data_IF_077377559912
#
_entry.id   IF_077377559912
#
_cell.length_a   1.000
_cell.length_b   1.000
_cell.length_c   1.000
_cell.angle_alpha   90.00
_cell.angle_beta   90.00
_cell.angle_gamma   90.00
#
_symmetry.space_group_name_H-M   'P 1'
#
loop_
_entity.id
_entity.type
_entity.pdbx_description
1 polymer ?
#
# COMPACT_ATOMS: atom_id res chain seq x y z
N UNK A 1 10.62 2.05 1.86
CA UNK A 1 10.30 2.48 0.80
C UNK A 1 9.16 3.68 1.41
N UNK A 2 9.27 5.00 0.55
CA UNK A 2 8.71 5.86 1.41
C UNK A 2 7.58 6.43 0.51
N UNK A 3 6.49 6.36 1.00
CA UNK A 3 4.91 6.62 0.35
C UNK A 3 3.86 7.76 1.07
N UNK A 4 3.36 8.76 0.30
CA UNK A 4 1.93 9.39 0.77
C UNK A 4 0.60 8.71 0.60
N UNK A 5 -0.64 8.97 0.97
CA UNK A 5 -1.55 8.66 0.66
C UNK A 5 -2.20 8.90 -0.47
N UNK A 6 -2.02 9.69 -1.13
CA UNK A 6 -2.14 10.22 -3.01
C UNK A 6 -0.95 9.00 -3.85
N UNK A 7 -0.02 8.58 -3.37
CA UNK A 7 0.96 8.51 -3.91
C UNK A 7 0.72 7.05 -4.28
N UNK A 8 0.28 6.21 -2.69
CA UNK A 8 -0.50 4.92 -2.50
C UNK A 8 -1.27 5.33 -2.77
N UNK A 9 -2.33 5.77 -3.41
CA UNK A 9 -3.85 5.39 -3.91
C UNK A 9 -3.56 5.51 -5.59
N UNK A 10 -2.04 6.47 -6.02
CA UNK A 10 -2.24 6.49 -7.40
C UNK A 10 -1.38 4.88 -8.29
N UNK A 11 -0.78 4.50 -7.41
CA UNK A 11 0.37 3.11 -7.63
C UNK A 11 -0.91 1.67 -7.30
N UNK A 12 -2.05 2.01 -6.58
CA UNK A 12 -2.78 0.94 -6.18
C UNK A 12 -3.88 0.98 -7.78
N UNK A 13 -4.17 2.10 -8.29
CA UNK A 13 -5.14 2.32 -9.43
C UNK A 13 -4.24 1.77 -10.28
N UNK A 14 -2.90 2.22 -10.63
CA UNK A 14 -2.18 1.90 -11.67
C UNK A 14 -2.39 0.16 -11.58
N UNK A 15 -2.26 -0.52 -10.85
CA UNK A 15 -2.62 -2.07 -10.73
C UNK A 15 -3.97 -2.16 -11.26
N UNK A 16 -5.06 -1.34 -10.67
CA UNK A 16 -6.29 -2.27 -11.25
C UNK A 16 -6.72 -1.35 -12.23
N UNK A 17 -5.59 -0.49 -13.08
CA UNK A 17 -6.07 -0.10 -14.27
C UNK A 17 -5.84 -0.84 -15.61
N UNK A 18 -4.07 -1.94 -14.89
CA UNK A 18 -3.57 -2.63 -15.82
C UNK A 18 -4.63 -3.83 -16.14
N UNK A 19 -5.67 -3.80 -15.45
CA UNK A 19 -7.08 -5.14 -15.74
C UNK A 19 -8.24 -4.47 -16.13
N UNK A 20 -9.12 -4.08 -16.87
CA UNK A 20 -10.38 -3.66 -17.84
C UNK A 20 -10.95 -4.31 -16.77
N UNK A 21 -11.44 -5.66 -15.62
CA UNK A 21 -12.62 -5.82 -15.31
C UNK A 21 -11.67 -6.03 -13.82
N UNK A 22 -10.87 -5.17 -13.21
CA UNK A 22 -10.54 -5.49 -12.19
C UNK A 22 -11.62 -5.98 -10.67
N UNK A 23 -11.69 -6.68 -10.16
CA UNK A 23 -12.28 -6.98 -9.36
C UNK A 23 -11.54 -5.88 -7.90
N UNK A 24 -10.68 -5.55 -8.28
CA UNK A 24 -10.23 -4.44 -6.91
C UNK A 24 -10.91 -2.76 -7.18
N UNK A 25 -11.29 -2.97 -8.09
CA UNK A 25 -11.82 -1.68 -8.51
C UNK A 25 -13.06 -0.64 -7.11
N UNK A 26 -12.09 -0.76 -6.17
CA UNK A 26 -12.79 -0.19 -5.10
C UNK A 26 -12.74 1.57 -4.77
N UNK A 27 -13.90 2.05 -4.25
CA UNK A 27 -13.65 3.39 -3.89
C UNK A 27 -12.52 4.05 -3.38
N UNK A 28 -12.03 5.24 -3.32
CA UNK A 28 -10.94 6.08 -3.15
C UNK A 28 -11.18 5.72 -1.18
N UNK A 29 -12.39 6.12 -0.92
CA UNK A 29 -12.99 6.45 0.80
C UNK A 29 -12.45 4.62 1.25
N UNK A 30 -12.16 3.80 0.39
CA UNK A 30 -12.32 2.47 1.10
C UNK A 30 -10.75 2.27 1.00
N UNK A 31 -10.22 2.56 0.00
CA UNK A 31 -8.62 2.18 -0.26
C UNK A 31 -7.78 3.15 1.00
N UNK A 32 -8.28 4.39 1.32
CA UNK A 32 -7.54 4.97 2.25
C UNK A 32 -8.29 4.92 3.80
N UNK A 33 -8.98 4.28 3.76
CA UNK A 33 -9.61 3.12 5.04
C UNK A 33 -8.28 2.04 5.38
N UNK A 34 -8.19 1.85 4.25
CA UNK A 34 -7.33 0.45 4.14
C UNK A 34 -5.62 1.33 4.88
N UNK A 35 -5.08 1.91 3.96
CA UNK A 35 -4.19 2.84 4.73
C UNK A 35 -4.11 3.62 6.05
N UNK A 36 -5.22 4.13 6.63
CA UNK A 36 -5.04 3.90 8.00
C UNK A 36 -5.27 2.88 9.01
N UNK A 37 -5.90 1.96 8.44
CA UNK A 37 -5.57 0.33 9.15
C UNK A 37 -3.83 0.16 9.10
N UNK A 38 -3.30 0.55 7.63
CA UNK A 38 -1.94 0.14 8.16
C UNK A 38 -1.15 0.80 9.23
N UNK A 39 -1.57 2.16 9.63
CA UNK A 39 -1.13 3.26 10.16
C UNK A 39 -1.65 2.44 11.39
N UNK A 40 -2.93 2.12 11.93
CA UNK A 40 -3.01 1.74 13.50
C UNK A 40 -2.16 0.18 13.70
N UNK A 41 -1.70 -0.19 12.98
CA UNK A 41 -1.08 -1.98 13.21
C UNK A 41 0.34 -1.48 13.22
N UNK A 42 0.34 0.03 13.13
CA UNK A 42 2.14 0.23 13.27
C UNK A 42 2.98 -0.52 12.25
N UNK A 43 2.38 -0.69 10.50
CA UNK A 43 3.16 -1.30 9.81
C UNK A 43 3.72 0.00 8.76
N UNK A 44 3.19 1.25 9.12
CA UNK A 44 3.57 2.15 8.81
C UNK A 44 3.85 3.38 9.52
N UNK A 45 4.57 4.51 9.55
CA UNK A 45 4.90 5.51 10.59
C UNK A 45 5.58 6.87 9.80
N UNK A 46 4.80 7.87 10.12
CA UNK A 46 4.74 9.38 9.67
C UNK A 46 6.58 9.31 9.90
N UNK A 47 7.03 10.17 9.10
CA UNK A 47 8.25 10.77 8.97
C UNK A 47 8.74 11.27 10.12
N UNK A 48 9.57 11.76 11.28
CA UNK A 48 9.66 12.97 12.04
C UNK A 48 10.59 14.02 11.55
N UNK A 49 9.89 15.22 12.13
CA UNK A 49 10.27 16.37 11.55
C UNK A 49 9.69 17.03 10.29
N UNK A 50 8.77 16.78 9.73
CA UNK A 50 8.25 17.41 8.70
C UNK A 50 6.62 17.69 8.61
N UNK A 51 6.45 17.50 10.09
CA UNK A 51 4.72 17.31 10.30
C UNK A 51 3.76 18.34 10.89
N UNK A 52 3.98 19.46 11.51
CA UNK A 52 3.93 20.62 12.39
C UNK A 52 2.69 21.12 11.49
N UNK A 53 2.63 21.07 10.46
CA UNK A 53 1.46 21.87 9.45
C UNK A 53 0.94 21.10 7.99
N UNK A 54 1.38 19.79 7.34
CA UNK A 54 1.54 19.01 6.48
C UNK A 54 -0.29 18.57 6.82
N UNK A 55 -1.34 18.78 5.56
CA UNK A 55 -2.09 17.53 5.76
C UNK A 55 -1.80 16.74 5.51
N UNK A 56 -2.67 15.67 6.06
CA UNK A 56 -3.01 14.53 6.13
C UNK A 56 -2.26 13.44 4.89
N UNK A 57 -3.14 13.60 3.97
CA UNK A 57 -2.93 13.17 2.55
C UNK A 57 -1.43 13.86 1.98
N UNK A 58 -0.77 14.85 2.46
CA UNK A 58 0.85 14.69 1.57
C UNK A 58 1.56 14.51 2.89
N UNK A 59 1.32 13.58 4.18
CA UNK A 59 2.33 13.52 5.20
C UNK A 59 3.28 12.16 4.35
N UNK A 60 4.53 12.33 4.54
CA UNK A 60 5.48 11.46 4.00
C UNK A 60 5.74 10.17 5.23
N UNK A 61 4.98 9.03 4.78
CA UNK A 61 5.33 7.79 5.46
C UNK A 61 5.79 6.71 4.99
N UNK A 62 6.55 6.27 5.97
CA UNK A 62 7.85 5.33 6.02
C UNK A 62 7.10 4.09 6.49
N UNK A 63 7.34 2.92 5.41
CA UNK A 63 7.08 1.30 5.76
C UNK A 63 8.11 0.72 6.47
N UNK A 64 7.07 0.10 7.38
CA UNK A 64 7.80 -0.66 8.56
C UNK A 64 8.22 -2.12 8.63
N UNK A 65 7.98 -2.57 7.37
CA UNK A 65 8.19 -3.82 6.60
C UNK A 65 9.15 -3.99 5.65
N UNK A 66 9.99 -4.77 5.53
CA UNK A 66 11.28 -5.39 4.98
C UNK A 66 10.49 -6.57 3.90
N UNK A 67 11.10 -6.27 2.41
CA UNK A 67 10.88 -6.66 1.34
C UNK A 67 10.88 -8.31 1.84
N UNK A 68 11.55 -9.24 2.32
CA UNK A 68 11.16 -10.43 3.22
C UNK A 68 10.05 -10.89 3.65
N UNK A 69 9.66 -10.08 4.20
CA UNK A 69 8.19 -10.08 5.50
C UNK A 69 7.41 -10.18 4.53
N UNK A 70 7.39 -9.20 3.56
CA UNK A 70 6.16 -9.07 2.34
C UNK A 70 6.14 -10.18 1.74
N UNK A 71 7.35 -11.03 0.99
CA UNK A 71 7.49 -11.94 -0.02
C UNK A 71 7.03 -13.25 1.04
N UNK A 72 7.22 -13.29 2.24
CA UNK A 72 7.16 -14.81 3.44
C UNK A 72 5.87 -14.20 3.28
N UNK A 73 4.55 -13.55 4.14
CA UNK A 73 3.66 -13.16 3.66
C UNK A 73 2.35 -13.56 2.68
N UNK A 74 3.33 -12.95 1.91
CA UNK A 74 2.41 -13.36 0.41
C UNK A 74 2.40 -15.11 0.03
N UNK A 75 3.57 -15.58 0.38
CA UNK A 75 3.52 -17.52 -0.21
C UNK A 75 2.60 -18.06 1.37
N UNK A 76 2.39 -17.27 2.55
CA UNK A 76 1.61 -18.09 3.57
C UNK A 76 -0.10 -17.30 3.82
N UNK A 77 0.01 -16.43 3.08
CA UNK A 77 -1.70 -15.75 2.88
C UNK A 77 -2.44 -17.25 2.28
N UNK A 78 -3.36 -17.33 3.17
CA UNK A 78 -4.64 -18.27 2.48
C UNK A 78 -5.51 -17.79 1.46
N UNK A 79 -5.46 -18.50 -0.10
CA UNK A 79 -6.00 -17.55 -0.85
C UNK A 79 -5.53 -16.44 -1.43
N UNK A 80 -4.25 -16.17 -1.54
CA UNK A 80 -3.98 -15.11 -1.99
C UNK A 80 -4.24 -15.01 -3.64
N UNK A 81 -4.63 -14.16 -4.07
CA UNK A 81 -5.16 -13.83 -5.47
C UNK A 81 -3.88 -13.86 -6.35
N UNK A 82 -3.71 -14.44 -7.05
CA UNK A 82 -2.32 -14.70 -8.29
C UNK A 82 -1.71 -13.60 -8.93
N UNK A 83 -2.81 -13.02 -9.50
CA UNK A 83 -2.72 -11.68 -10.03
C UNK A 83 -1.89 -10.56 -8.82
N UNK A 84 -2.26 -10.69 -7.17
CA UNK A 84 -1.61 -9.80 -6.71
C UNK A 84 -0.27 -10.27 -6.49
N UNK A 85 -0.10 -11.80 -6.46
CA UNK A 85 1.50 -12.07 -6.11
C UNK A 85 1.93 -12.16 -7.16
N UNK A 86 1.44 -12.00 -8.55
CA UNK A 86 2.47 -11.76 -9.94
C UNK A 86 2.66 -10.39 -9.80
N UNK A 87 1.98 -9.24 -9.20
CA UNK A 87 2.43 -7.70 -8.88
C UNK A 87 3.38 -7.43 -8.38
N UNK A 88 3.36 -8.29 -7.05
CA UNK A 88 4.68 -7.90 -5.79
C UNK A 88 5.50 -8.48 -6.53
N UNK A 89 6.12 -9.94 -7.04
CA UNK A 89 7.07 -10.24 -7.78
C UNK A 89 7.66 -9.49 -9.01
N UNK A 90 6.98 -8.56 -9.69
CA UNK A 90 7.24 -7.30 -10.58
C UNK A 90 7.66 -6.27 -10.04
N UNK A 91 7.53 -5.91 -8.97
CA UNK A 91 7.59 -4.27 -8.43
C UNK A 91 8.74 -4.76 -6.95
N UNK A 92 8.79 -6.08 -6.43
CA UNK A 92 9.96 -6.38 -5.33
C UNK A 92 11.35 -6.86 -5.55
N UNK A 93 11.10 -7.17 -7.38
CA UNK A 93 12.62 -7.70 -7.98
C UNK A 93 13.29 -6.15 -7.98
#
# INVERSE_FOLDING_TARGET
MMARQLTFHNEFLKFVQRKAHSVYNFEKAVVLKAFEHLYQLELIKPMEGLSVRTQKEYRLMKLLLDNSQILEALQKYPNCPTDVRQWAMSSLS
#
